data_IF_166341047110
#
_entry.id   IF_166341047110
#
_cell.length_a   1.000
_cell.length_b   1.000
_cell.length_c   1.000
_cell.angle_alpha   90.00
_cell.angle_beta   90.00
_cell.angle_gamma   90.00
#
_symmetry.space_group_name_H-M   'P 1'
#
loop_
_entity.id
_entity.type
_entity.pdbx_description
1 polymer ?
#
# COMPACT_ATOMS: atom_id res chain seq x y z
N UNK A 1 31.87 -4.12 -3.09
CA UNK A 1 30.24 -3.80 -3.66
C UNK A 1 29.75 -3.16 -2.57
N UNK A 2 29.34 -1.83 -3.13
CA UNK A 2 28.66 -0.74 -2.70
C UNK A 2 27.10 -1.42 -1.91
N UNK A 3 26.80 -2.36 -2.17
CA UNK A 3 25.36 -3.31 -1.79
C UNK A 3 26.03 -4.44 -1.09
N UNK A 4 27.30 -4.72 -0.62
CA UNK A 4 27.46 -5.83 0.23
C UNK A 4 26.85 -6.18 1.59
N UNK A 5 25.69 -6.80 1.94
CA UNK A 5 24.96 -7.58 2.97
C UNK A 5 26.12 -8.68 3.76
N UNK A 6 26.55 -7.78 5.06
CA UNK A 6 27.96 -9.02 5.52
C UNK A 6 27.28 -10.22 6.18
N UNK A 7 25.81 -10.39 6.55
CA UNK A 7 25.28 -11.89 6.69
C UNK A 7 24.41 -11.86 5.54
N UNK A 8 25.30 -13.40 4.89
CA UNK A 8 24.45 -13.73 3.78
C UNK A 8 23.26 -14.52 4.21
N UNK A 9 22.75 -14.69 5.30
CA UNK A 9 21.34 -15.51 5.33
C UNK A 9 20.57 -14.35 4.72
N UNK A 10 20.60 -13.21 4.91
CA UNK A 10 19.83 -12.26 4.87
C UNK A 10 19.36 -11.81 3.05
N UNK A 11 20.64 -12.43 2.54
CA UNK A 11 20.10 -12.68 1.13
C UNK A 11 18.96 -13.03 0.47
N UNK A 12 19.03 -14.46 1.11
CA UNK A 12 17.60 -15.45 1.04
C UNK A 12 16.19 -14.38 0.99
N UNK A 13 16.23 -13.66 1.99
CA UNK A 13 14.88 -12.77 1.93
C UNK A 13 15.08 -11.52 1.13
N UNK A 14 15.98 -10.53 1.26
CA UNK A 14 16.56 -9.47 0.63
C UNK A 14 16.51 -9.19 -0.81
N UNK A 15 17.51 -10.45 -1.41
CA UNK A 15 17.55 -10.72 -2.62
C UNK A 15 16.53 -11.73 -3.28
N UNK A 16 17.08 -12.88 -2.92
CA UNK A 16 16.27 -14.29 -3.24
C UNK A 16 15.03 -14.37 -3.55
N UNK A 17 14.36 -14.20 -2.57
CA UNK A 17 12.79 -14.60 -2.20
C UNK A 17 12.36 -13.81 -3.40
N UNK A 18 11.25 -14.13 -3.96
CA UNK A 18 10.41 -14.00 -5.34
C UNK A 18 8.69 -13.21 -4.63
N UNK A 19 8.71 -13.57 -3.39
CA UNK A 19 7.80 -13.57 -3.01
C UNK A 19 7.23 -12.58 -1.77
N UNK A 20 6.29 -11.91 -1.64
CA UNK A 20 6.33 -10.69 -0.67
C UNK A 20 5.14 -10.56 0.71
N UNK A 21 5.21 -10.25 1.50
CA UNK A 21 3.73 -9.75 2.16
C UNK A 21 3.87 -8.54 2.88
N UNK A 22 2.76 -7.58 1.73
CA UNK A 22 2.90 -5.93 1.97
C UNK A 22 1.79 -5.99 2.89
N UNK A 23 2.17 -5.33 4.48
CA UNK A 23 1.13 -5.31 5.71
C UNK A 23 0.44 -3.66 5.14
N UNK A 24 -0.59 -3.94 5.43
CA UNK A 24 -1.53 -3.23 5.17
C UNK A 24 -3.02 -3.29 6.21
N UNK A 25 -4.34 -2.55 6.04
CA UNK A 25 -5.25 -2.80 7.31
C UNK A 25 -5.07 -1.10 7.92
N UNK A 26 -5.10 -1.46 9.36
CA UNK A 26 -4.63 -0.32 9.83
C UNK A 26 -3.83 -0.61 11.55
N UNK A 27 -3.26 -0.21 11.95
CA UNK A 27 -2.86 -0.03 13.59
C UNK A 27 -3.22 -1.24 14.50
N UNK A 28 -4.89 -1.04 14.43
CA UNK A 28 -5.43 -1.88 15.01
C UNK A 28 -5.25 -3.56 14.82
N UNK A 29 -5.68 -3.53 13.62
CA UNK A 29 -6.12 -4.78 12.66
C UNK A 29 -5.38 -5.06 11.12
N UNK A 30 -4.33 -5.65 11.31
CA UNK A 30 -3.49 -5.91 10.27
C UNK A 30 -3.75 -6.57 8.51
N UNK A 31 -3.60 -6.14 8.04
CA UNK A 31 -3.79 -7.44 7.15
C UNK A 31 -2.66 -7.32 6.09
N UNK A 32 -2.86 -8.27 5.35
CA UNK A 32 -1.51 -8.59 4.38
C UNK A 32 -2.55 -8.91 2.72
N UNK A 33 -1.34 -8.05 1.88
CA UNK A 33 -1.25 -8.08 0.19
C UNK A 33 -0.81 -9.15 0.28
N UNK A 34 -0.79 -10.09 -0.20
CA UNK A 34 0.25 -11.06 -1.18
C UNK A 34 0.98 -10.44 -2.35
N UNK A 35 2.53 -10.58 -2.61
CA UNK A 35 3.03 -9.82 -3.55
C UNK A 35 3.87 -10.97 -4.71
N UNK A 36 4.12 -10.94 -5.67
CA UNK A 36 5.07 -11.71 -6.87
C UNK A 36 5.95 -10.82 -7.06
N UNK A 37 7.23 -10.34 -6.45
CA UNK A 37 8.35 -9.68 -7.25
C UNK A 37 8.31 -10.63 -8.21
N UNK A 38 8.74 -11.51 -8.13
CA UNK A 38 9.21 -12.83 -9.46
C UNK A 38 10.41 -11.87 -10.37
N UNK A 39 11.27 -11.33 -9.99
CA UNK A 39 12.96 -10.94 -10.32
C UNK A 39 13.28 -11.75 -10.93
N UNK A 40 13.28 -12.98 -10.82
CA UNK A 40 13.77 -13.85 -12.01
C UNK A 40 13.17 -14.33 -12.98
N UNK A 41 12.20 -13.59 -13.38
CA UNK A 41 11.03 -14.74 -14.39
C UNK A 41 11.88 -13.70 -16.04
N UNK A 42 12.66 -14.46 -16.96
CA UNK A 42 12.85 -14.32 -17.92
C UNK A 42 12.03 -13.18 -19.05
N UNK A 43 11.12 -13.04 -18.58
CA UNK A 43 10.23 -12.51 -19.46
C UNK A 43 10.45 -10.56 -18.94
N UNK A 44 11.20 -10.52 -17.71
CA UNK A 44 11.40 -9.10 -17.13
C UNK A 44 12.68 -8.37 -17.72
N UNK A 45 13.72 -9.36 -18.25
CA UNK A 45 15.46 -9.31 -19.10
C UNK A 45 14.74 -7.71 -20.09
N UNK A 46 13.98 -8.21 -21.30
CA UNK A 46 13.77 -6.92 -22.03
C UNK A 46 13.07 -5.31 -21.36
N UNK A 47 12.14 -5.80 -20.42
CA UNK A 47 11.64 -4.57 -19.76
C UNK A 47 12.54 -3.80 -18.77
N UNK A 48 13.94 -4.57 -18.13
CA UNK A 48 14.60 -4.06 -17.52
C UNK A 48 15.74 -3.40 -18.09
N UNK A 49 16.04 -4.04 -19.27
CA UNK A 49 16.98 -3.37 -20.58
C UNK A 49 16.80 -2.25 -20.98
N UNK A 50 14.93 -1.76 -21.34
CA UNK A 50 14.69 -0.79 -21.75
C UNK A 50 14.25 0.12 -20.60
N UNK A 51 14.05 0.01 -19.01
CA UNK A 51 14.04 0.72 -18.24
C UNK A 51 15.54 1.32 -17.48
N UNK A 52 16.63 0.73 -17.49
CA UNK A 52 18.10 1.28 -17.41
C UNK A 52 18.55 2.26 -18.76
N UNK A 53 17.72 2.03 -19.99
CA UNK A 53 18.16 2.83 -20.72
C UNK A 53 17.53 4.47 -20.88
N UNK A 54 16.52 4.17 -19.86
CA UNK A 54 15.71 5.75 -19.46
C UNK A 54 16.09 6.35 -18.59
N UNK A 55 16.98 5.86 -17.34
CA UNK A 55 17.70 6.34 -16.47
C UNK A 55 18.80 7.29 -17.09
N UNK A 56 18.54 8.51 -16.57
CA UNK A 56 19.60 9.72 -16.95
C UNK A 56 21.27 9.59 -16.37
N UNK A 57 21.54 8.22 -15.90
CA UNK A 57 22.82 7.75 -16.21
C UNK A 57 23.83 7.17 -16.88
N UNK A 58 24.60 7.65 -16.92
CA UNK A 58 26.17 7.47 -17.89
C UNK A 58 26.17 5.78 -17.75
N UNK A 59 26.87 4.29 -17.98
CA UNK A 59 26.84 3.18 -17.88
C UNK A 59 28.21 3.31 -16.63
N UNK A 60 29.11 4.35 -16.15
CA UNK A 60 29.86 4.15 -15.25
C UNK A 60 29.05 4.71 -13.80
N UNK A 61 28.23 5.69 -13.96
CA UNK A 61 27.42 6.05 -12.84
C UNK A 61 26.36 4.99 -12.48
N UNK A 62 26.21 3.93 -13.46
CA UNK A 62 25.01 2.96 -12.69
C UNK A 62 25.88 2.09 -11.65
N UNK A 63 27.30 2.23 -11.79
CA UNK A 63 27.77 1.65 -10.79
C UNK A 63 27.71 1.98 -9.33
N UNK A 64 27.63 3.21 -9.12
CA UNK A 64 27.03 3.79 -7.82
C UNK A 64 25.56 3.46 -7.34
N UNK A 65 25.54 2.96 -6.10
CA UNK A 65 24.02 2.27 -5.41
C UNK A 65 23.30 3.28 -4.97
N UNK A 66 23.81 4.26 -4.72
CA UNK A 66 23.13 6.13 -4.46
C UNK A 66 22.47 6.69 -5.36
N UNK A 67 22.85 6.65 -6.42
CA UNK A 67 22.45 7.34 -7.82
C UNK A 67 21.68 6.19 -8.25
N UNK A 68 21.72 5.30 -8.44
CA UNK A 68 20.68 4.20 -8.86
C UNK A 68 19.62 4.30 -7.49
N UNK A 69 19.67 4.59 -6.96
CA UNK A 69 18.16 4.47 -5.95
C UNK A 69 17.78 5.70 -5.71
N UNK A 70 17.82 7.11 -6.17
CA UNK A 70 17.37 8.00 -6.71
C UNK A 70 16.98 7.84 -7.91
N UNK A 71 17.42 7.23 -8.92
CA UNK A 71 16.84 7.53 -10.36
C UNK A 71 15.96 6.06 -10.43
N UNK A 72 16.18 5.02 -9.85
CA UNK A 72 15.18 3.84 -9.99
C UNK A 72 13.44 4.29 -9.03
N UNK A 73 13.85 4.97 -7.59
CA UNK A 73 12.63 5.77 -7.07
C UNK A 73 12.02 6.74 -8.27
N UNK A 74 12.73 7.60 -8.80
CA UNK A 74 12.19 8.54 -9.78
C UNK A 74 11.38 7.81 -10.79
N UNK A 75 12.06 6.81 -11.41
CA UNK A 75 11.45 6.25 -13.00
C UNK A 75 10.33 5.43 -12.77
N UNK A 76 10.15 4.58 -10.84
CA UNK A 76 9.09 4.04 -10.97
C UNK A 76 7.68 4.99 -11.07
N UNK A 77 7.64 5.84 -10.73
CA UNK A 77 6.53 7.22 -11.03
C UNK A 77 6.71 8.15 -11.94
N UNK A 78 5.46 7.92 -12.77
CA UNK A 78 5.19 8.86 -14.03
C UNK A 78 4.53 10.16 -13.47
N UNK A 79 3.88 10.25 -12.38
CA UNK A 79 3.17 11.54 -11.83
C UNK A 79 4.32 12.61 -11.56
N UNK A 80 4.69 13.57 -13.00
CA UNK A 80 4.83 15.08 -13.01
C UNK A 80 6.04 14.84 -13.81
N UNK A 81 6.38 13.78 -14.55
CA UNK A 81 7.54 13.62 -15.09
C UNK A 81 7.15 12.98 -16.49
N UNK A 82 6.13 12.51 -17.10
CA UNK A 82 6.21 11.88 -18.26
C UNK A 82 6.40 10.87 -18.77
N UNK A 83 7.68 10.16 -18.01
CA UNK A 83 8.43 9.47 -18.28
C UNK A 83 8.71 7.76 -17.84
N UNK A 84 7.99 8.23 -16.35
CA UNK A 84 7.67 6.79 -15.36
C UNK A 84 7.20 5.99 -15.68
N UNK A 85 7.55 4.55 -15.14
CA UNK A 85 6.43 3.40 -15.55
C UNK A 85 4.74 3.16 -15.10
N UNK A 86 5.09 3.87 -13.66
CA UNK A 86 3.27 3.73 -13.43
C UNK A 86 2.86 5.00 -13.32
N UNK A 87 1.42 5.22 -13.34
CA UNK A 87 0.68 6.55 -12.92
C UNK A 87 -0.33 5.84 -11.62
N UNK A 88 0.03 6.68 -10.60
CA UNK A 88 -0.30 6.86 -9.04
C UNK A 88 -2.34 7.69 -9.27
N UNK A 89 -2.90 6.82 -8.34
CA UNK A 89 -4.25 7.41 -8.12
C UNK A 89 -4.95 7.41 -7.25
N UNK A 90 -5.79 7.98 -6.53
CA UNK A 90 -5.91 7.96 -4.99
C UNK A 90 -7.89 8.96 -4.50
N UNK A 91 -8.23 9.35 -6.46
CA UNK A 91 -9.61 9.77 -6.43
C UNK A 91 -10.98 8.32 -6.48
N UNK A 92 -10.50 7.30 -6.60
CA UNK A 92 -10.98 6.35 -6.73
C UNK A 92 -11.61 5.95 -8.16
N UNK A 93 -11.42 6.47 -8.78
CA UNK A 93 -11.73 6.58 -10.83
C UNK A 93 -10.66 5.79 -10.95
N UNK A 94 -10.63 4.65 -11.59
CA UNK A 94 -9.98 4.19 -12.36
C UNK A 94 -10.29 3.40 -13.83
N UNK A 95 -10.10 4.56 -14.45
CA UNK A 95 -11.15 4.23 -15.82
C UNK A 95 -9.70 4.32 -16.70
N UNK A 96 -9.58 3.13 -18.39
CA UNK A 96 -9.13 3.25 -18.92
C UNK A 96 -9.16 4.85 -19.73
N UNK A 97 -7.88 4.85 -20.37
CA UNK A 97 -7.92 6.12 -21.27
C UNK A 97 -7.69 5.54 -22.73
N UNK A 98 -8.14 6.55 -23.83
CA UNK A 98 -7.54 6.42 -25.08
C UNK A 98 -6.53 7.46 -25.30
N UNK A 99 -5.60 6.80 -25.83
CA UNK A 99 -4.46 7.77 -26.36
C UNK A 99 -4.40 8.40 -28.00
N UNK A 100 -4.26 9.45 -28.12
CA UNK A 100 -4.33 10.36 -29.43
C UNK A 100 -4.00 9.19 -30.30
N UNK A 101 -3.42 8.24 -30.77
CA UNK A 101 -3.20 7.49 -31.69
C UNK A 101 -4.45 6.59 -31.75
N UNK A 102 -5.12 6.19 -30.69
CA UNK A 102 -6.37 5.66 -30.88
C UNK A 102 -6.54 4.58 -30.42
N UNK A 103 -5.40 4.09 -29.69
CA UNK A 103 -5.11 3.03 -28.60
C UNK A 103 -5.73 3.20 -26.95
N UNK A 104 -6.37 2.00 -26.70
CA UNK A 104 -7.12 2.13 -25.32
C UNK A 104 -6.13 1.53 -24.83
N UNK A 105 -5.24 2.51 -23.38
CA UNK A 105 -4.64 2.17 -22.48
C UNK A 105 -5.53 1.55 -21.19
N UNK A 106 -5.44 0.36 -20.92
CA UNK A 106 -6.50 -0.28 -20.02
C UNK A 106 -5.49 -0.09 -18.41
N UNK A 107 -7.12 0.10 -17.95
CA UNK A 107 -6.51 0.67 -16.39
C UNK A 107 -6.95 -0.54 -15.46
N UNK A 108 -6.13 -0.76 -14.26
CA UNK A 108 -6.58 -1.29 -13.36
C UNK A 108 -6.48 -0.83 -11.86
N UNK A 109 -7.64 -0.98 -11.14
CA UNK A 109 -7.84 -0.20 -9.97
C UNK A 109 -6.39 -1.02 -9.01
N UNK A 110 -5.87 -0.16 -8.08
CA UNK A 110 -4.36 -0.88 -7.57
C UNK A 110 -4.74 -2.08 -6.47
N UNK A 111 -5.85 -2.23 -6.19
CA UNK A 111 -6.00 -3.36 -5.26
C UNK A 111 -6.22 -4.51 -6.87
N UNK A 112 -6.41 -4.32 -7.81
CA UNK A 112 -5.82 -5.45 -8.68
C UNK A 112 -4.52 -5.83 -8.99
N UNK A 113 -3.60 -5.47 -8.68
CA UNK A 113 -1.92 -5.91 -8.59
C UNK A 113 -2.30 -7.06 -7.78
N UNK A 114 -1.51 -7.94 -7.77
CA UNK A 114 -0.62 -8.95 -7.27
C UNK A 114 0.71 -9.23 -7.09
N UNK A 115 1.01 -8.49 -8.21
CA UNK A 115 2.78 -8.76 -8.17
C UNK A 115 3.22 -7.30 -9.45
N UNK A 116 4.75 -7.89 -9.42
CA UNK A 116 5.43 -6.77 -10.45
C UNK A 116 5.50 -7.37 -11.88
N UNK A 117 5.53 -8.49 -11.96
CA UNK A 117 5.65 -8.50 -13.54
C UNK A 117 4.92 -8.60 -14.64
N UNK A 118 3.56 -8.30 -13.90
CA UNK A 118 2.73 -7.86 -15.34
C UNK A 118 2.82 -6.15 -14.97
N UNK A 119 2.94 -5.70 -14.93
CA UNK A 119 3.35 -4.06 -14.76
C UNK A 119 4.78 -3.67 -16.08
N UNK A 120 5.61 -4.29 -15.29
CA UNK A 120 6.81 -4.46 -15.78
C UNK A 120 6.79 -4.42 -17.99
N UNK A 121 5.50 -6.04 -17.37
CA UNK A 121 5.93 -6.69 -19.07
C UNK A 121 4.59 -5.44 -19.68
N UNK A 122 3.71 -4.97 -19.34
CA UNK A 122 3.09 -4.02 -19.77
C UNK A 122 3.88 -3.08 -20.22
N UNK A 123 4.72 -2.13 -19.61
CA UNK A 123 5.64 -1.11 -19.52
C UNK A 123 6.55 -1.61 -20.82
N UNK A 124 7.13 -2.78 -21.14
CA UNK A 124 7.84 -3.11 -21.72
C UNK A 124 6.93 -3.14 -23.54
N UNK A 125 5.52 -3.52 -23.45
CA UNK A 125 5.07 -3.76 -24.61
C UNK A 125 4.28 -2.29 -25.03
N UNK A 126 4.08 -1.12 -23.86
CA UNK A 126 3.65 -0.42 -24.41
C UNK A 126 4.67 1.43 -23.88
N UNK A 127 5.59 1.19 -24.31
CA UNK A 127 7.03 1.89 -23.85
C UNK A 127 6.50 3.72 -23.82
N UNK A 128 5.67 4.19 -24.97
CA UNK A 128 4.74 5.38 -24.76
C UNK A 128 3.25 5.41 -24.21
N UNK A 129 3.55 4.87 -23.39
CA UNK A 129 2.02 4.73 -22.37
C UNK A 129 2.56 4.43 -21.15
N UNK A 130 2.47 4.82 -20.08
CA UNK A 130 2.39 4.26 -18.90
C UNK A 130 1.63 3.68 -18.24
N UNK A 131 2.08 2.89 -17.11
CA UNK A 131 0.96 1.69 -16.49
C UNK A 131 0.05 2.20 -16.15
N UNK A 132 -1.22 2.24 -15.76
CA UNK A 132 -2.53 2.91 -15.25
C UNK A 132 -3.05 1.25 -13.98
N UNK A 133 -3.13 1.79 -12.91
CA UNK A 133 -2.72 2.41 -11.62
C UNK A 133 -2.23 1.84 -10.76
N UNK A 134 -1.43 2.91 -10.23
CA UNK A 134 -0.67 2.08 -8.92
C UNK A 134 -0.93 3.23 -7.46
N UNK A 135 -0.82 2.42 -6.19
CA UNK A 135 -1.07 3.57 -5.08
C UNK A 135 0.23 3.18 -4.31
N UNK A 136 0.90 3.41 -3.10
CA UNK A 136 1.94 3.41 -1.98
C UNK A 136 2.42 1.85 -2.43
N UNK A 137 1.76 0.83 -1.89
CA UNK A 137 2.20 -0.60 -2.45
C UNK A 137 2.53 -0.80 -3.43
N UNK A 138 1.65 -0.71 -4.52
CA UNK A 138 2.14 -1.42 -5.87
C UNK A 138 3.59 -0.33 -5.89
N UNK A 139 4.04 0.86 -5.53
CA UNK A 139 5.11 1.79 -5.79
C UNK A 139 5.97 1.09 -5.16
N UNK A 140 5.92 0.42 -3.73
CA UNK A 140 7.14 -0.07 -3.27
C UNK A 140 7.27 -1.70 -3.77
N UNK A 141 6.45 -2.14 -3.92
CA UNK A 141 5.83 -4.04 -4.77
C UNK A 141 7.29 -3.72 -6.04
N UNK A 142 6.62 -2.72 -6.66
CA UNK A 142 7.61 -2.61 -8.01
C UNK A 142 9.22 -2.18 -8.23
N UNK A 143 9.02 -1.41 -6.67
CA UNK A 143 10.26 -0.60 -6.72
C UNK A 143 11.71 -1.72 -6.11
N UNK A 144 10.67 -2.53 -5.42
CA UNK A 144 11.94 -3.81 -4.58
C UNK A 144 11.99 -4.60 -5.89
N UNK A 145 10.72 -5.24 -6.84
CA UNK A 145 11.17 -6.09 -7.39
C UNK A 145 12.34 -5.43 -8.63
N UNK A 146 12.79 -4.21 -8.93
CA UNK A 146 13.69 -3.56 -9.75
C UNK A 146 14.71 -3.57 -8.46
N UNK A 147 15.11 -3.14 -7.58
CA UNK A 147 16.03 -3.24 -6.87
C UNK A 147 16.89 -5.14 -6.85
N UNK A 148 15.71 -5.52 -6.49
CA UNK A 148 16.26 -7.07 -6.37
C UNK A 148 16.76 -7.67 -7.30
N UNK A 149 15.98 -7.26 -8.73
CA UNK A 149 16.60 -7.58 -10.21
C UNK A 149 17.50 -7.29 -10.14
N UNK A 150 18.57 -5.62 -10.06
CA UNK A 150 19.83 -5.27 -9.95
C UNK A 150 20.45 -5.67 -8.79
N UNK A 151 20.28 -6.65 -8.14
CA UNK A 151 21.36 -7.18 -6.81
C UNK A 151 21.37 -6.46 -5.25
N UNK A 152 20.33 -5.54 -5.33
CA UNK A 152 20.29 -4.05 -4.55
C UNK A 152 19.48 -4.70 -3.30
N UNK A 153 19.95 -5.46 -2.28
CA UNK A 153 18.99 -6.36 -1.24
C UNK A 153 18.20 -4.86 -0.81
N UNK A 154 16.81 -5.60 -0.77
CA UNK A 154 15.55 -4.67 -0.34
C UNK A 154 14.23 -5.04 -0.10
N UNK A 155 13.94 -4.18 0.89
CA UNK A 155 12.34 -4.52 1.01
C UNK A 155 11.48 -3.51 1.11
N UNK A 156 10.03 -3.95 1.40
CA UNK A 156 9.12 -3.23 1.50
C UNK A 156 8.75 -2.72 2.99
N UNK A 157 8.66 -1.41 3.66
CA UNK A 157 8.12 -1.39 4.88
C UNK A 157 6.68 -0.71 5.27
N UNK A 158 5.76 -1.39 5.57
CA UNK A 158 4.67 -0.32 6.10
C UNK A 158 4.85 0.44 7.77
N UNK A 159 4.50 1.80 7.10
CA UNK A 159 4.28 2.67 7.96
C UNK A 159 2.93 2.58 8.54
N UNK A 160 2.29 2.39 9.96
CA UNK A 160 0.91 2.68 10.41
C UNK A 160 0.46 4.43 10.96
N UNK A 161 -0.31 4.76 10.65
CA UNK A 161 -0.75 6.40 11.22
C UNK A 161 0.23 7.21 10.82
N UNK A 162 1.04 6.87 9.45
CA UNK A 162 1.90 7.64 8.48
C UNK A 162 1.50 8.98 8.14
N UNK A 163 2.53 10.44 8.88
CA UNK A 163 2.26 11.41 8.12
C UNK A 163 2.48 12.03 6.86
N UNK A 164 1.33 12.38 6.67
CA UNK A 164 1.41 12.92 5.34
C UNK A 164 1.91 14.11 5.11
N UNK A 165 2.46 14.91 5.43
CA UNK A 165 2.65 16.65 6.08
C UNK A 165 3.13 17.19 4.82
N UNK A 166 1.96 18.25 4.15
CA UNK A 166 2.10 19.23 2.89
C UNK A 166 3.57 20.14 3.40
N UNK A 167 4.25 21.07 2.63
CA UNK A 167 5.33 21.52 2.56
C UNK A 167 4.35 22.75 3.45
N UNK A 168 5.61 23.30 4.55
CA UNK A 168 7.34 23.80 5.01
C UNK A 168 7.43 22.17 5.39
N UNK A 169 7.37 21.06 6.45
CA UNK A 169 7.31 20.21 6.86
C UNK A 169 8.24 20.90 8.44
N UNK A 170 6.92 21.24 8.96
CA UNK A 170 7.17 21.85 10.15
C UNK A 170 7.30 20.73 11.42
N UNK A 171 7.05 19.65 11.02
CA UNK A 171 6.63 18.58 11.76
C UNK A 171 4.79 18.35 12.66
N UNK A 172 4.01 19.16 12.00
CA UNK A 172 2.84 18.82 12.62
C UNK A 172 1.65 18.88 11.31
N UNK A 173 0.98 17.95 11.81
CA UNK A 173 -0.30 17.46 10.66
C UNK A 173 -1.58 18.49 11.09
N UNK A 174 -1.63 19.51 10.69
CA UNK A 174 -2.65 20.22 11.11
C UNK A 174 -4.29 19.82 10.77
N UNK A 175 -5.14 19.81 11.44
CA UNK A 175 -6.14 19.45 11.51
C UNK A 175 -7.64 19.83 11.78
N UNK A 176 -8.46 20.60 11.11
CA UNK A 176 -9.56 21.52 11.39
C UNK A 176 -11.16 20.37 11.58
N UNK A 177 -11.42 20.38 13.16
CA UNK A 177 -12.57 19.47 13.17
C UNK A 177 -13.96 19.99 12.86
N UNK A 178 -14.33 20.93 12.47
CA UNK A 178 -15.70 21.60 11.52
C UNK A 178 -15.75 22.29 10.50
N UNK A 179 -14.21 22.03 9.55
CA UNK A 179 -14.42 22.93 8.45
C UNK A 179 -13.91 21.64 7.40
N UNK A 180 -14.80 21.52 6.66
CA UNK A 180 -14.91 20.73 5.09
C UNK A 180 -14.21 21.34 3.99
N UNK A 181 -14.40 22.97 4.18
CA UNK A 181 -13.90 23.81 3.13
C UNK A 181 -12.56 23.98 2.90
N UNK A 182 -12.08 24.02 4.44
CA UNK A 182 -10.49 23.36 4.72
C UNK A 182 -9.91 22.29 3.89
N UNK A 183 -8.56 22.35 3.39
CA UNK A 183 -7.87 21.06 2.55
C UNK A 183 -7.11 21.00 4.24
N UNK A 184 -7.02 19.52 4.59
CA UNK A 184 -6.44 18.76 5.76
C UNK A 184 -5.24 18.32 5.59
N UNK A 185 -4.12 18.12 6.36
CA UNK A 185 -3.30 17.64 6.37
C UNK A 185 -3.46 15.85 7.00
N UNK A 186 -3.62 15.09 6.14
CA UNK A 186 -4.28 14.08 6.47
C UNK A 186 -2.73 12.88 7.10
N UNK A 187 -2.92 11.91 8.53
CA UNK A 187 -2.88 11.33 8.53
C UNK A 187 -2.87 9.67 7.71
N UNK A 188 -2.21 8.97 7.24
CA UNK A 188 -2.58 7.95 6.60
C UNK A 188 -2.28 6.93 7.79
N UNK A 189 -4.04 6.03 7.53
CA UNK A 189 -3.77 4.57 7.72
C UNK A 189 -2.86 3.50 8.00
N UNK A 190 -2.15 3.51 6.73
CA UNK A 190 -0.47 3.08 6.44
C UNK A 190 -0.27 3.86 4.77
N UNK A 191 0.81 3.64 5.13
CA UNK A 191 1.78 3.71 4.07
C UNK A 191 2.99 2.80 3.74
N UNK A 192 3.49 2.63 2.77
CA UNK A 192 4.12 1.70 2.14
C UNK A 192 5.26 2.01 1.32
N UNK A 193 6.48 2.34 1.97
CA UNK A 193 8.04 2.50 0.89
C UNK A 193 8.91 1.55 1.00
N UNK A 194 10.01 1.45 0.51
CA UNK A 194 11.35 0.83 0.59
C UNK A 194 12.39 1.32 1.04
N UNK A 195 13.20 0.00 2.00
CA UNK A 195 13.76 -0.04 2.61
C UNK A 195 15.17 -0.39 1.53
N UNK A 196 16.37 0.12 0.93
CA UNK A 196 17.36 -0.62 0.47
C UNK A 196 18.74 -0.80 1.25
N UNK A 197 19.68 -1.68 1.20
CA UNK A 197 20.67 -1.81 1.49
C UNK A 197 21.97 -1.12 0.45
N UNK A 198 23.10 -0.71 1.35
CA UNK A 198 23.63 -0.07 0.64
C UNK A 198 25.30 0.98 1.66
N UNK A 199 26.46 1.38 1.33
CA UNK A 199 27.13 2.08 1.83
C UNK A 199 26.93 3.60 1.40
N UNK A 200 27.31 4.47 1.98
CA UNK A 200 26.70 6.05 2.01
C UNK A 200 27.91 6.70 2.14
N UNK A 201 29.01 6.69 0.92
CA UNK A 201 30.65 7.44 0.88
C UNK A 201 30.43 8.52 0.77
N UNK A 202 29.24 9.15 -0.06
CA UNK A 202 28.85 10.24 -0.30
C UNK A 202 28.42 11.13 0.98
N UNK A 203 28.00 10.62 1.99
CA UNK A 203 28.03 11.34 3.41
C UNK A 203 29.39 11.22 3.84
N UNK A 204 30.53 11.09 3.51
CA UNK A 204 31.86 11.35 4.15
C UNK A 204 32.03 10.46 5.84
N UNK A 205 30.92 9.13 5.77
CA UNK A 205 31.13 8.78 7.04
C UNK A 205 30.55 7.34 6.94
N UNK A 206 30.40 6.21 7.55
CA UNK A 206 30.00 5.42 7.70
C UNK A 206 29.17 4.78 8.35
N UNK A 207 28.87 6.17 9.33
CA UNK A 207 27.63 5.55 10.61
C UNK A 207 26.79 5.43 9.81
N UNK A 208 26.23 5.78 8.32
CA UNK A 208 24.91 5.86 8.08
C UNK A 208 24.95 4.48 6.41
N UNK A 209 26.28 3.52 7.01
CA UNK A 209 26.10 2.77 5.92
C UNK A 209 24.99 1.73 6.69
N UNK A 210 23.99 1.31 5.66
CA UNK A 210 22.88 -0.09 5.84
C UNK A 210 21.45 0.44 5.56
N UNK A 211 20.20 0.62 5.69
CA UNK A 211 18.90 0.72 5.68
C UNK A 211 19.31 2.09 5.00
N UNK A 212 18.18 2.38 3.77
CA UNK A 212 18.32 3.47 3.43
C UNK A 212 16.73 3.65 2.66
N UNK A 213 15.54 4.20 3.35
CA UNK A 213 14.45 4.61 3.22
C UNK A 213 14.23 5.39 1.77
N UNK A 214 14.19 4.56 0.80
CA UNK A 214 13.46 5.30 -0.39
C UNK A 214 11.77 5.10 -0.79
N UNK A 215 10.89 6.40 -1.27
CA UNK A 215 9.55 6.42 -1.56
C UNK A 215 9.45 6.31 -2.72
N UNK A 216 9.08 6.10 -4.04
CA UNK A 216 8.53 6.22 -5.05
C UNK A 216 6.83 7.10 -5.06
N UNK A 217 6.19 6.75 -4.13
CA UNK A 217 5.21 7.61 -4.09
C UNK A 217 5.03 9.10 -4.22
N UNK A 218 4.39 9.28 -5.26
CA UNK A 218 4.09 10.82 -5.35
C UNK A 218 3.17 11.88 -4.33
N UNK A 219 3.58 11.80 -3.20
CA UNK A 219 3.18 12.43 -2.05
C UNK A 219 3.06 13.83 -2.15
N UNK A 220 4.72 14.43 -2.68
CA UNK A 220 5.41 15.85 -2.27
C UNK A 220 6.30 15.83 -3.35
N UNK A 221 6.46 17.31 -4.17
CA UNK A 221 7.29 18.02 -4.62
C UNK A 221 8.22 17.94 -3.66
N UNK A 222 9.46 16.97 -3.78
CA UNK A 222 10.90 17.36 -3.09
C UNK A 222 12.45 17.96 -4.18
N UNK A 223 12.86 18.88 -4.58
CA UNK A 223 13.59 19.80 -5.21
C UNK A 223 13.16 19.55 -6.87
N UNK A 224 11.49 19.77 -6.92
CA UNK A 224 10.76 19.69 -8.28
C UNK A 224 10.51 18.11 -8.59
N UNK A 225 11.06 17.24 -7.59
CA UNK A 225 11.01 15.80 -8.24
C UNK A 225 9.87 15.17 -7.49
N UNK A 226 8.83 14.16 -7.89
CA UNK A 226 7.98 13.23 -6.77
C UNK A 226 8.59 11.82 -6.24
N UNK A 227 9.91 12.08 -5.55
CA UNK A 227 10.15 11.27 -5.27
C UNK A 227 11.07 11.25 -3.73
N UNK A 228 11.73 10.49 -2.96
CA UNK A 228 12.34 10.72 -1.58
C UNK A 228 13.18 9.50 -1.17
N UNK A 229 14.32 10.56 -0.84
CA UNK A 229 15.60 9.14 -0.63
C UNK A 229 16.83 9.29 -1.68
N UNK A 230 17.90 8.16 -1.25
CA UNK A 230 17.85 7.30 -0.31
C UNK A 230 18.07 8.08 0.81
N UNK A 231 17.52 7.68 2.46
CA UNK A 231 17.46 8.76 3.47
C UNK A 231 17.98 7.62 4.28
N UNK A 232 19.13 7.87 4.91
CA UNK A 232 19.84 6.69 6.03
C UNK A 232 18.08 6.50 7.40
N UNK A 233 18.30 5.14 7.07
CA UNK A 233 17.19 4.46 8.39
C UNK A 233 18.17 5.33 9.62
N UNK A 234 18.68 5.22 9.71
CA UNK A 234 20.20 5.81 10.84
C UNK A 234 19.41 7.22 11.49
N UNK A 235 19.52 8.26 10.47
CA UNK A 235 19.82 9.20 10.56
C UNK A 235 18.65 9.58 11.26
N UNK A 236 17.10 8.96 10.61
CA UNK A 236 16.03 9.29 11.26
C UNK A 236 15.84 8.63 12.30
N UNK A 237 15.63 7.81 12.82
CA UNK A 237 16.19 7.01 14.06
C UNK A 237 17.08 7.95 15.50
N UNK A 238 18.07 8.92 15.09
CA UNK A 238 18.87 9.60 15.74
C UNK A 238 18.42 11.33 15.51
N UNK A 239 17.06 11.75 15.00
CA UNK A 239 16.92 12.65 14.59
C UNK A 239 18.29 13.74 13.63
N UNK A 240 19.08 13.05 12.93
CA UNK A 240 20.23 13.98 12.29
C UNK A 240 19.74 14.37 10.72
N UNK A 241 19.03 15.15 10.76
CA UNK A 241 18.45 15.58 9.48
C UNK A 241 18.93 15.97 8.50
N UNK A 242 20.12 16.50 8.75
CA UNK A 242 21.47 17.76 7.97
C UNK A 242 22.05 16.89 7.43
N UNK A 243 21.69 16.01 6.32
CA UNK A 243 22.45 15.21 5.46
C UNK A 243 22.69 15.58 4.38
N UNK A 244 23.70 16.81 4.35
CA UNK A 244 23.66 17.45 3.05
C UNK A 244 22.79 17.60 2.36
N UNK A 245 23.07 17.38 0.95
CA UNK A 245 21.52 17.25 -0.22
C UNK A 245 20.71 16.50 0.03
N UNK A 246 20.36 15.56 1.27
CA UNK A 246 19.25 14.59 1.50
C UNK A 246 18.70 15.56 2.64
N UNK A 247 18.66 16.72 3.16
CA UNK A 247 18.07 17.53 4.54
C UNK A 247 16.78 17.51 4.36
N UNK A 248 16.25 17.80 2.81
CA UNK A 248 14.69 17.64 3.05
C UNK A 248 14.03 16.75 2.39
N UNK A 249 14.53 15.15 2.24
CA UNK A 249 14.15 13.69 1.70
C UNK A 249 13.76 13.53 3.36
N UNK A 250 15.31 13.63 4.29
CA UNK A 250 15.06 13.51 5.88
C UNK A 250 14.17 14.33 6.70
N UNK A 251 13.91 15.42 6.40
CA UNK A 251 12.99 15.92 7.38
C UNK A 251 11.64 15.22 6.92
N UNK A 252 11.33 15.24 5.57
CA UNK A 252 9.73 14.67 5.07
C UNK A 252 9.85 13.00 6.04
N UNK A 253 11.09 12.31 5.79
CA UNK A 253 10.61 10.92 6.05
C UNK A 253 10.58 11.14 7.73
N UNK A 254 11.21 12.21 8.20
CA UNK A 254 11.44 12.47 9.70
C UNK A 254 9.48 12.35 10.08
N UNK A 255 9.02 13.36 9.58
CA UNK A 255 7.64 14.30 10.00
C UNK A 255 6.79 12.38 9.58
N UNK A 256 7.12 11.91 8.59
CA UNK A 256 6.09 10.59 8.26
C UNK A 256 6.16 9.74 9.55
N UNK A 257 7.06 9.67 10.03
CA UNK A 257 7.21 8.74 11.74
C UNK A 257 7.12 9.26 12.72
N UNK A 258 7.27 10.87 12.77
CA UNK A 258 7.23 11.66 14.09
C UNK A 258 6.48 12.72 14.09
N UNK A 259 5.72 13.18 12.86
CA UNK A 259 4.79 14.59 13.19
C UNK A 259 3.73 14.36 14.09
N UNK A 260 3.73 15.67 14.91
CA UNK A 260 2.66 16.03 15.87
C UNK A 260 1.50 16.19 14.80
N UNK A 261 0.35 16.23 16.05
CA UNK A 261 -1.26 16.65 15.20
C UNK A 261 -1.79 17.16 16.42
N UNK A 262 -2.22 18.33 15.01
CA UNK A 262 -2.65 19.81 15.97
C UNK A 262 -3.89 20.30 15.42
N UNK A 263 -4.86 19.97 16.59
CA UNK A 263 -6.53 20.04 16.00
C UNK A 263 -6.68 22.09 16.32
N UNK A 264 -8.10 22.36 15.15
CA UNK A 264 -8.06 23.28 15.43
C UNK A 264 -9.70 23.54 15.13
N UNK A 265 -10.54 24.26 16.07
CA UNK A 265 -11.96 24.39 15.89
C UNK A 265 -12.51 25.30 14.36
N UNK A 266 -11.87 26.50 14.81
CA UNK A 266 -12.18 27.55 13.91
C UNK A 266 -11.40 28.46 13.23
N UNK A 267 -9.80 28.62 13.11
CA UNK A 267 -9.14 28.93 13.17
C UNK A 267 -8.14 28.97 13.86
N UNK A 268 -8.40 29.15 15.40
CA UNK A 268 -8.05 29.07 16.36
C UNK A 268 -7.60 28.14 17.32
N UNK A 269 -6.38 28.09 17.35
CA UNK A 269 -5.46 26.55 18.36
C UNK A 269 -6.75 26.73 19.40
N UNK A 270 -6.83 25.10 19.81
CA UNK A 270 -7.61 24.83 21.03
C UNK A 270 -6.52 23.94 21.15
N UNK A 271 -6.08 23.55 22.92
CA UNK A 271 -5.66 22.35 23.89
C UNK A 271 -6.61 21.29 23.21
N UNK A 272 -6.01 20.06 23.06
CA UNK A 272 -6.42 19.20 23.50
C UNK A 272 -6.14 18.69 24.89
N UNK A 273 -7.43 18.34 25.82
CA UNK A 273 -6.87 17.82 26.98
C UNK A 273 -6.67 16.44 27.21
N UNK A 274 -4.66 16.16 26.71
CA UNK A 274 -4.05 14.46 26.77
C UNK A 274 -4.85 13.96 27.87
N UNK A 275 -5.81 14.10 28.91
CA UNK A 275 -5.97 13.18 29.83
C UNK A 275 -7.68 12.83 29.84
N UNK A 276 -7.64 11.58 29.85
CA UNK A 276 -8.77 10.70 29.98
C UNK A 276 -9.57 11.51 31.10
N UNK A 277 -9.59 12.47 31.77
CA UNK A 277 -10.32 12.97 32.78
C UNK A 277 -11.04 14.15 32.60
N UNK A 278 -11.95 14.46 32.17
CA UNK A 278 -12.65 15.07 31.52
C UNK A 278 -13.13 16.45 32.68
N UNK A 279 -12.86 17.44 33.14
CA UNK A 279 -13.24 18.35 34.11
C UNK A 279 -14.94 18.08 34.62
N UNK A 280 -14.66 18.02 36.20
CA UNK A 280 -15.82 17.35 36.93
C UNK A 280 -16.74 18.78 36.33
N UNK A 281 -18.22 18.68 36.67
CA UNK A 281 -19.17 19.11 37.02
C UNK A 281 -19.58 20.52 35.31
N UNK A 282 -19.43 20.24 34.12
CA UNK A 282 -19.42 20.93 33.02
C UNK A 282 -20.48 20.44 31.80
N UNK A 283 -21.12 21.04 31.74
CA UNK A 283 -22.07 20.74 30.34
C UNK A 283 -20.84 20.51 28.86
N UNK A 284 -21.41 19.01 28.59
CA UNK A 284 -20.67 19.58 27.34
C UNK A 284 -21.23 19.10 25.75
N UNK A 285 -20.79 19.43 24.91
CA UNK A 285 -21.34 18.66 23.44
C UNK A 285 -20.23 17.60 23.34
N UNK A 286 -21.12 16.32 22.93
CA UNK A 286 -20.29 15.27 22.35
C UNK A 286 -21.01 15.02 21.10
N UNK A 287 -20.05 14.78 19.75
CA UNK A 287 -20.22 14.63 18.66
C UNK A 287 -19.63 13.05 18.46
N UNK A 288 -20.34 12.24 18.29
CA UNK A 288 -19.85 10.59 17.31
C UNK A 288 -19.81 10.74 15.12
N UNK A 289 -19.08 11.03 14.98
CA UNK A 289 -18.86 11.04 13.69
C UNK A 289 -18.35 9.17 13.34
N UNK A 290 -19.19 8.94 12.50
CA UNK A 290 -18.55 7.23 12.01
C UNK A 290 -18.46 7.78 10.54
N UNK A 291 -17.50 7.39 9.63
CA UNK A 291 -17.21 7.14 8.20
C UNK A 291 -16.30 6.14 7.79
N UNK A 292 -16.82 6.06 6.72
CA UNK A 292 -15.89 5.66 5.64
C UNK A 292 -14.98 6.12 4.98
N UNK A 293 -13.60 5.39 5.03
CA UNK A 293 -12.51 6.14 4.70
C UNK A 293 -11.53 5.57 3.37
N UNK A 294 -10.52 6.21 2.60
CA UNK A 294 -9.73 5.59 2.12
C UNK A 294 -8.54 5.84 2.75
N UNK A 295 -7.54 4.46 2.47
CA UNK A 295 -6.53 4.17 3.45
C UNK A 295 -5.56 5.42 3.88
N UNK A 296 -5.73 6.77 2.79
CA UNK A 296 -4.50 7.67 2.92
C UNK A 296 -5.21 8.72 3.73
N UNK A 297 -5.94 8.38 4.53
CA UNK A 297 -6.90 9.13 5.06
C UNK A 297 -8.31 10.03 5.14
N UNK A 298 -8.31 10.33 3.36
CA UNK A 298 -9.47 11.25 2.59
C UNK A 298 -11.03 10.84 3.30
N UNK A 299 -11.81 11.09 3.70
CA UNK A 299 -13.43 10.57 4.31
C UNK A 299 -13.82 10.78 2.94
N UNK A 300 -14.67 9.12 2.57
CA UNK A 300 -15.24 9.13 1.40
C UNK A 300 -16.76 9.36 1.80
N UNK A 301 -17.55 8.62 3.15
CA UNK A 301 -18.64 9.20 3.39
C UNK A 301 -19.16 9.08 4.81
N UNK A 302 -19.75 9.57 5.40
CA UNK A 302 -20.44 9.95 6.26
C UNK A 302 -21.63 8.89 6.53
N UNK A 303 -21.28 7.84 7.75
CA UNK A 303 -22.21 6.65 7.63
C UNK A 303 -23.30 6.99 9.17
N UNK A 304 -22.59 7.68 10.28
CA UNK A 304 -23.58 8.33 10.85
C UNK A 304 -23.07 9.31 11.59
N UNK A 305 -23.79 10.56 12.46
CA UNK A 305 -23.54 11.70 12.99
C UNK A 305 -24.21 11.73 13.81
N UNK A 306 -23.97 11.80 15.20
CA UNK A 306 -25.00 11.82 16.22
C UNK A 306 -24.27 12.89 17.45
N UNK A 307 -25.21 14.26 17.56
CA UNK A 307 -24.82 15.13 18.48
C UNK A 307 -25.58 15.15 19.68
N UNK A 308 -25.03 15.42 20.44
CA UNK A 308 -25.42 15.36 21.91
C UNK A 308 -24.86 16.25 22.81
N UNK A 309 -25.69 17.01 23.28
CA UNK A 309 -25.20 18.11 24.52
C UNK A 309 -25.72 17.26 25.91
N UNK A 310 -25.02 17.33 26.70
CA UNK A 310 -24.90 16.52 28.16
C UNK A 310 -24.55 17.01 29.04
N UNK A 311 -24.68 16.60 30.60
CA UNK A 311 -23.85 16.46 31.52
C UNK A 311 -23.30 15.61 32.19
N UNK A 312 -21.72 15.05 32.47
CA UNK A 312 -21.44 14.19 32.75
C UNK A 312 -21.71 14.42 34.49
N UNK A 313 -22.41 13.44 35.39
CA UNK A 313 -22.05 13.21 36.98
C UNK A 313 -20.15 13.19 37.36
N UNK A 314 -19.50 13.87 38.36
CA UNK A 314 -18.59 13.20 39.34
C UNK A 314 -18.58 11.97 39.43
N UNK A 315 -17.00 11.38 38.63
CA UNK A 315 -17.05 10.01 38.87
C UNK A 315 -18.17 8.71 38.37
N UNK A 316 -18.82 9.27 37.35
CA UNK A 316 -20.02 8.58 36.74
C UNK A 316 -19.54 8.50 35.17
N UNK A 317 -20.11 7.22 34.78
CA UNK A 317 -19.96 7.18 33.20
C UNK A 317 -20.88 7.40 32.21
N UNK A 318 -21.47 7.71 31.59
CA UNK A 318 -22.03 7.69 30.54
C UNK A 318 -22.40 6.86 29.23
N UNK A 319 -22.73 6.17 28.37
CA UNK A 319 -22.87 5.15 27.39
C UNK A 319 -23.48 5.20 26.49
N UNK A 320 -23.46 5.85 25.40
CA UNK A 320 -23.89 6.03 24.31
C UNK A 320 -23.82 4.96 23.05
N UNK A 321 -25.16 4.16 22.82
CA UNK A 321 -25.11 3.21 21.83
C UNK A 321 -25.52 3.57 20.84
N UNK A 322 -25.00 3.38 19.56
CA UNK A 322 -25.10 3.78 18.17
C UNK A 322 -24.65 2.25 17.24
N UNK A 323 -25.72 2.43 16.40
CA UNK A 323 -25.81 1.22 15.21
C UNK A 323 -26.09 1.89 14.07
N UNK A 324 -25.13 1.24 13.21
CA UNK A 324 -25.26 1.22 11.80
C UNK A 324 -25.30 0.00 11.08
N UNK A 325 -26.44 -0.21 10.32
CA UNK A 325 -26.75 -1.11 9.67
C UNK A 325 -26.09 -1.33 8.46
N UNK A 326 -25.76 -2.96 7.80
CA UNK A 326 -25.06 -2.90 6.69
C UNK A 326 -25.70 -2.04 5.55
N UNK A 327 -27.17 -1.75 5.12
CA UNK A 327 -27.88 -1.37 4.05
C UNK A 327 -27.89 0.19 4.02
N UNK A 328 -26.84 0.82 5.26
CA UNK A 328 -26.60 2.29 5.45
C UNK A 328 -24.86 2.38 5.25
N UNK A 329 -24.21 1.47 4.80
CA UNK A 329 -22.68 1.82 5.13
C UNK A 329 -22.38 0.67 3.44
N UNK A 330 -22.99 -0.37 2.85
CA UNK A 330 -22.51 -1.38 2.17
C UNK A 330 -22.13 -0.90 0.74
N UNK A 331 -23.18 0.32 0.17
CA UNK A 331 -22.51 1.03 -1.26
C UNK A 331 -21.56 2.15 -1.49
N UNK A 332 -21.23 2.80 0.60
CA UNK A 332 -20.41 3.92 1.15
C UNK A 332 -19.14 3.12 1.62
N UNK A 333 -18.73 1.74 1.38
CA UNK A 333 -17.47 1.20 1.41
C UNK A 333 -16.58 1.86 0.10
N UNK A 334 -15.22 1.64 0.73
CA UNK A 334 -14.27 2.32 -0.54
C UNK A 334 -13.26 1.34 -0.15
N UNK A 335 -11.89 1.38 -1.15
CA UNK A 335 -10.76 -0.12 -0.87
C UNK A 335 -10.72 -0.02 0.13
N UNK A 336 -9.87 -1.31 1.07
CA UNK A 336 -9.98 -1.34 2.03
C UNK A 336 -10.48 -1.67 3.71
N UNK A 337 -11.54 -1.45 3.23
CA UNK A 337 -13.14 -1.05 4.02
C UNK A 337 -12.95 -0.85 5.30
N UNK A 338 -12.05 1.07 5.08
CA UNK A 338 -11.62 1.61 6.25
C UNK A 338 -12.99 1.97 6.95
N UNK A 339 -13.41 1.94 8.11
CA UNK A 339 -14.60 2.57 8.67
C UNK A 339 -13.42 3.55 9.68
N UNK A 340 -13.82 4.70 10.05
CA UNK A 340 -13.11 5.60 11.20
C UNK A 340 -14.54 5.93 12.29
N UNK A 341 -14.21 5.89 13.71
CA UNK A 341 -15.46 6.30 14.59
C UNK A 341 -14.24 7.33 15.09
N UNK A 342 -14.81 8.57 15.37
CA UNK A 342 -14.84 10.16 15.35
C UNK A 342 -15.24 10.67 17.20
N UNK A 343 -15.12 10.79 18.08
CA UNK A 343 -15.83 10.59 19.18
C UNK A 343 -14.93 12.14 19.98
N UNK A 344 -15.55 13.37 19.55
CA UNK A 344 -15.23 14.74 19.80
C UNK A 344 -16.42 15.18 21.16
N UNK A 345 -15.53 15.79 22.43
CA UNK A 345 -16.19 16.06 23.21
C UNK A 345 -15.76 17.83 23.70
N UNK A 346 -16.70 18.51 23.66
CA UNK A 346 -16.30 19.90 24.36
C UNK A 346 -16.53 20.18 25.45
N UNK A 347 -16.22 20.60 25.93
CA UNK A 347 -16.22 21.62 27.27
C UNK A 347 -17.15 22.68 27.27
N UNK A 348 -18.18 23.23 27.22
CA UNK A 348 -19.26 24.09 27.28
C UNK A 348 -18.26 25.44 27.94
N UNK A 349 -17.84 25.46 28.97
CA UNK A 349 -17.32 26.14 29.67
C UNK A 349 -15.88 26.33 29.61
N UNK A 350 -15.32 25.90 28.22
CA UNK A 350 -13.77 26.21 28.20
C UNK A 350 -13.67 26.20 27.04
N UNK A 351 -12.47 26.17 26.57
CA UNK A 351 -12.03 26.57 25.19
C UNK A 351 -11.31 24.84 24.60
N UNK A 352 -11.29 23.86 25.88
CA UNK A 352 -11.33 22.59 25.80
C UNK A 352 -11.93 21.28 25.65
N UNK A 353 -11.28 20.45 24.72
CA UNK A 353 -11.96 19.40 24.25
C UNK A 353 -11.12 18.19 24.64
N UNK A 354 -11.69 16.64 24.19
CA UNK A 354 -11.14 15.88 24.19
C UNK A 354 -11.74 15.07 23.09
N UNK A 355 -10.58 14.50 21.78
CA UNK A 355 -11.12 13.94 20.61
C UNK A 355 -10.40 12.56 20.88
N UNK A 356 -10.81 11.49 20.33
CA UNK A 356 -10.48 10.29 20.34
C UNK A 356 -11.15 9.54 19.09
N UNK A 357 -10.15 9.43 18.26
CA UNK A 357 -10.38 8.22 16.92
C UNK A 357 -10.25 6.74 17.07
N UNK A 358 -11.06 6.22 16.19
CA UNK A 358 -10.82 4.87 16.22
C UNK A 358 -11.47 3.95 15.19
N UNK A 359 -10.56 3.70 14.26
CA UNK A 359 -10.51 2.57 12.75
C UNK A 359 -11.22 1.46 13.39
N UNK A 360 -11.67 0.38 12.14
CA UNK A 360 -12.24 -0.56 12.43
C UNK A 360 -12.19 -0.83 10.60
N UNK A 361 -11.96 -2.31 10.56
CA UNK A 361 -12.13 -2.89 9.69
C UNK A 361 -12.68 -4.33 9.10
N UNK A 362 -13.52 -4.69 8.51
CA UNK A 362 -14.32 -6.33 8.22
C UNK A 362 -13.64 -7.20 8.26
N UNK A 363 -13.83 -8.46 8.60
CA UNK A 363 -13.32 -9.34 8.44
C UNK A 363 -12.86 -10.05 6.59
N UNK A 364 -11.79 -10.05 6.37
CA UNK A 364 -11.55 -10.61 4.75
C UNK A 364 -12.51 -12.31 5.01
N UNK A 365 -13.27 -12.13 4.37
CA UNK A 365 -13.91 -13.90 4.02
C UNK A 365 -12.72 -15.09 3.24
N UNK A 366 -12.72 -16.10 3.67
CA UNK A 366 -12.02 -17.09 3.29
C UNK A 366 -12.37 -17.50 1.88
N UNK A 367 -11.08 -17.72 1.13
CA UNK A 367 -11.13 -18.39 -0.10
C UNK A 367 -10.08 -19.53 0.03
N UNK A 368 -11.12 -20.59 0.36
CA UNK A 368 -10.24 -22.00 0.40
C UNK A 368 -9.84 -22.53 -1.16
N UNK A 369 -8.50 -22.69 -1.18
CA UNK A 369 -7.83 -23.34 -2.21
C UNK A 369 -7.50 -24.91 -2.08
N UNK A 370 -8.33 -25.60 -3.19
CA UNK A 370 -7.21 -26.95 -2.90
C UNK A 370 -6.57 -27.53 -4.82
N UNK A 371 -5.53 -28.06 -4.44
CA UNK A 371 -5.01 -28.48 -5.97
C UNK A 371 -5.16 -30.24 -6.19
N UNK A 372 -4.82 -30.53 -7.60
CA UNK A 372 -4.82 -31.70 -7.76
C UNK A 372 -4.00 -31.33 -9.40
N UNK A 373 -3.03 -32.34 -9.17
CA UNK A 373 -2.01 -33.22 -10.48
C UNK A 373 -3.05 -32.87 -11.34
N UNK A 374 -2.87 -32.65 -12.43
CA UNK A 374 -3.76 -32.91 -13.81
C UNK A 374 -2.55 -33.72 -14.46
N UNK A 375 -1.10 -33.19 -14.94
CA UNK A 375 -0.72 -34.17 -15.67
C UNK A 375 0.86 -33.51 -15.16
N UNK A 376 1.81 -34.27 -15.71
CA UNK A 376 3.55 -33.72 -15.22
C UNK A 376 4.32 -34.34 -16.70
N UNK A 377 5.10 -33.58 -17.25
CA UNK A 377 5.99 -34.21 -18.05
C UNK A 377 7.89 -32.98 -17.36
N UNK A 378 8.50 -34.23 -17.68
CA UNK A 378 10.07 -33.37 -17.53
C UNK A 378 10.26 -31.78 -17.34
N UNK A 379 9.50 -31.15 -18.72
CA UNK A 379 9.79 -29.40 -18.82
C UNK A 379 8.54 -28.56 -18.02
N UNK A 380 7.24 -29.52 -17.99
CA UNK A 380 5.93 -28.97 -17.68
C UNK A 380 5.15 -29.62 -16.39
N UNK A 381 4.34 -28.77 -15.97
CA UNK A 381 3.28 -29.24 -14.89
C UNK A 381 2.10 -28.73 -14.95
N UNK A 382 1.19 -29.67 -14.87
CA UNK A 382 -0.59 -29.33 -15.35
C UNK A 382 -1.17 -29.42 -14.02
N UNK A 383 -1.42 -28.21 -13.46
CA UNK A 383 -2.39 -28.58 -12.14
C UNK A 383 -3.95 -28.41 -12.46
N UNK A 384 -4.32 -28.47 -11.56
CA UNK A 384 -6.35 -27.55 -11.40
C UNK A 384 -6.30 -27.48 -10.02
N UNK A 385 -5.84 -25.95 -9.93
CA UNK A 385 -6.47 -24.96 -8.86
C UNK A 385 -7.89 -24.79 -8.64
N UNK A 386 -9.07 -25.95 -7.53
CA UNK A 386 -10.48 -24.92 -6.80
C UNK A 386 -10.26 -24.56 -6.03
N UNK A 387 -10.57 -23.57 -6.44
CA UNK A 387 -10.83 -22.02 -5.65
C UNK A 387 -12.60 -22.46 -4.82
N UNK A 388 -12.50 -22.44 -3.96
CA UNK A 388 -14.35 -22.71 -2.94
C UNK A 388 -14.13 -20.84 -2.11
N UNK A 389 -15.03 -20.34 -2.40
CA UNK A 389 -15.67 -19.15 -1.75
C UNK A 389 -17.21 -19.43 -1.38
N UNK A 390 -17.22 -18.90 -0.16
CA UNK A 390 -18.54 -18.20 0.09
C UNK A 390 -19.27 -17.04 0.18
N UNK A 391 -19.92 -16.30 -0.76
CA UNK A 391 -20.49 -15.20 -0.42
C UNK A 391 -20.93 -15.18 0.83
N UNK A 392 -20.87 -13.86 1.48
CA UNK A 392 -21.32 -13.88 2.92
C UNK A 392 -22.26 -12.58 3.15
N UNK A 393 -22.25 -12.09 1.91
CA UNK A 393 -23.20 -11.13 2.15
C UNK A 393 -24.69 -11.50 1.63
N UNK A 394 -26.02 -10.68 1.84
CA UNK A 394 -27.77 -10.97 2.20
C UNK A 394 -27.41 -10.07 0.40
N UNK A 395 -26.90 -10.02 -0.50
CA UNK A 395 -26.81 -9.23 -1.41
C UNK A 395 -26.07 -9.93 -2.51
N UNK A 396 -25.78 -9.81 -4.14
CA UNK A 396 -25.15 -10.52 -5.07
C UNK A 396 -23.99 -9.90 -5.26
N UNK A 397 -23.11 -10.97 -5.59
CA UNK A 397 -21.54 -10.14 -6.12
C UNK A 397 -21.29 -10.36 -7.69
N UNK A 398 -21.71 -9.33 -7.81
CA UNK A 398 -21.55 -8.56 -9.37
C UNK A 398 -20.21 -9.07 -10.16
N UNK A 399 -20.13 -8.36 -11.41
CA UNK A 399 -18.61 -8.32 -12.29
C UNK A 399 -17.36 -9.18 -11.74
N UNK A 400 -18.17 -10.61 -11.01
CA UNK A 400 -17.15 -11.76 -10.34
C UNK A 400 -15.63 -12.21 -11.57
N UNK A 401 -14.58 -11.53 -11.03
CA UNK A 401 -13.45 -12.34 -11.69
C UNK A 401 -12.88 -12.96 -10.98
N UNK A 402 -11.74 -14.42 -11.66
CA UNK A 402 -10.86 -14.75 -10.76
C UNK A 402 -9.72 -14.37 -11.19
N UNK A 403 -8.56 -13.70 -10.82
CA UNK A 403 -7.66 -13.65 -10.99
C UNK A 403 -6.37 -14.66 -10.60
N UNK A 404 -5.45 -14.83 -11.34
CA UNK A 404 -4.19 -15.62 -10.85
C UNK A 404 -3.34 -14.92 -11.24
N UNK A 405 -1.95 -15.33 -10.14
CA UNK A 405 -0.75 -15.17 -10.15
C UNK A 405 0.26 -15.84 -9.59
N UNK A 406 1.57 -16.11 -10.35
CA UNK A 406 2.40 -16.94 -9.46
C UNK A 406 3.43 -16.88 -10.09
N UNK A 407 4.54 -17.26 -9.56
CA UNK A 407 6.17 -16.84 -9.82
C UNK A 407 6.63 -17.26 -11.19
N UNK A 408 6.05 -18.36 -11.55
CA UNK A 408 6.27 -19.20 -13.24
C UNK A 408 5.57 -18.92 -13.79
N UNK A 409 3.98 -18.54 -13.69
CA UNK A 409 2.68 -18.31 -14.45
C UNK A 409 2.58 -17.14 -14.60
N UNK A 410 1.72 -16.57 -15.88
CA UNK A 410 1.61 -15.48 -15.91
C UNK A 410 0.37 -15.10 -15.07
N UNK A 411 0.33 -14.02 -15.21
CA UNK A 411 -1.04 -13.16 -14.76
C UNK A 411 -2.04 -13.23 -15.79
N UNK A 412 -3.11 -13.62 -15.41
CA UNK A 412 -4.54 -14.28 -15.60
C UNK A 412 -5.98 -13.65 -15.68
N UNK A 413 -6.50 -13.29 -15.86
CA UNK A 413 -7.99 -12.85 -14.98
C UNK A 413 -9.43 -13.13 -16.22
N UNK A 414 -9.99 -14.32 -15.70
CA UNK A 414 -10.75 -14.71 -16.07
C UNK A 414 -12.58 -14.34 -15.57
N UNK A 415 -13.57 -13.70 -16.66
CA UNK A 415 -15.24 -13.60 -15.49
C UNK A 415 -15.24 -14.75 -15.43
N UNK A 416 -16.10 -14.91 -14.09
CA UNK A 416 -16.49 -15.92 -13.65
C UNK A 416 -18.33 -15.57 -13.60
N UNK A 417 -18.92 -16.63 -13.23
CA UNK A 417 -20.67 -16.08 -12.57
C UNK A 417 -20.88 -15.49 -11.90
N UNK A 418 -21.66 -14.52 -11.25
CA UNK A 418 -21.97 -13.76 -10.53
C UNK A 418 -22.43 -15.04 -9.06
N UNK A 419 -22.17 -14.35 -8.14
CA UNK A 419 -22.56 -15.16 -6.60
C UNK A 419 -24.04 -14.54 -5.93
N UNK A 420 -24.97 -15.44 -6.10
CA UNK A 420 -26.18 -15.08 -5.32
C UNK A 420 -26.05 -14.71 -3.52
N UNK A 421 -26.72 -14.17 -2.91
CA UNK A 421 -26.78 -13.96 -1.50
C UNK A 421 -26.86 -15.21 -1.39
N UNK A 422 -25.43 -15.70 -0.08
CA UNK A 422 -25.34 -16.46 0.29
C UNK A 422 -24.91 -17.92 -0.22
N UNK A 423 -24.36 -17.68 -0.96
CA UNK A 423 -23.89 -18.84 -2.03
C UNK A 423 -23.00 -19.04 -2.13
N UNK A 424 -22.84 -20.86 -2.12
CA UNK A 424 -21.31 -21.22 -2.15
C UNK A 424 -20.73 -21.76 -3.65
N UNK A 425 -19.40 -21.49 -4.05
CA UNK A 425 -18.78 -21.83 -5.73
C UNK A 425 -17.65 -22.28 -5.46
N UNK A 426 -17.81 -23.63 -6.59
CA UNK A 426 -16.15 -23.65 -6.72
C UNK A 426 -15.56 -23.78 -8.06
N UNK A 427 -14.73 -23.02 -8.29
CA UNK A 427 -14.29 -22.60 -9.21
C UNK A 427 -13.00 -23.46 -9.75
N UNK A 428 -13.07 -24.05 -10.86
CA UNK A 428 -11.47 -24.87 -10.76
C UNK A 428 -10.74 -24.07 -12.46
N UNK A 429 -9.60 -23.99 -11.87
CA UNK A 429 -8.71 -23.20 -13.16
C UNK A 429 -7.86 -23.73 -13.03
N UNK A 430 -7.23 -24.77 -14.37
CA UNK A 430 -6.06 -25.24 -15.28
C UNK A 430 -5.39 -24.45 -15.16
N UNK A 431 -4.34 -24.58 -14.40
CA UNK A 431 -2.59 -23.83 -14.86
C UNK A 431 -1.93 -24.59 -15.14
N UNK A 432 -0.71 -24.16 -16.08
CA UNK A 432 0.07 -24.74 -16.75
C UNK A 432 1.49 -23.70 -16.17
N UNK A 433 2.74 -24.28 -16.17
CA UNK A 433 3.96 -23.62 -15.96
C UNK A 433 5.07 -24.77 -16.03
N UNK A 434 5.95 -24.01 -16.46
CA UNK A 434 7.57 -24.87 -16.59
C UNK A 434 8.51 -25.13 -15.39
N UNK A 435 8.32 -26.06 -15.55
CA UNK A 435 8.99 -27.09 -14.57
C UNK A 435 10.95 -26.38 -14.24
N UNK A 436 10.93 -25.88 -13.38
CA UNK A 436 11.57 -24.66 -13.10
C UNK A 436 12.08 -25.33 -11.19
N UNK A 437 14.10 -25.59 -11.78
CA UNK A 437 14.06 -26.11 -9.86
C UNK A 437 13.71 -25.59 -8.67
N UNK A 438 12.61 -24.75 -8.93
CA UNK A 438 12.01 -24.25 -7.79
C UNK A 438 11.51 -23.95 -7.30
N UNK A 439 10.64 -23.69 -6.22
CA UNK A 439 9.01 -23.74 -5.72
C UNK A 439 8.39 -22.58 -6.45
N UNK A 440 7.38 -23.13 -7.28
CA UNK A 440 5.87 -22.50 -7.45
C UNK A 440 5.24 -21.76 -6.93
N UNK A 441 4.29 -20.67 -6.27
CA UNK A 441 3.32 -19.83 -5.63
C UNK A 441 2.80 -19.50 -6.48
N UNK A 442 1.33 -19.82 -6.27
CA UNK A 442 0.53 -19.31 -6.76
C UNK A 442 -0.91 -18.25 -5.51
N UNK A 443 -0.95 -17.22 -6.12
CA UNK A 443 -2.32 -15.82 -5.40
C UNK A 443 -3.35 -16.49 -6.87
N UNK A 444 -3.77 -16.97 -5.93
CA UNK A 444 -5.53 -16.93 -6.49
C UNK A 444 -6.63 -15.61 -5.96
N UNK A 445 -6.75 -14.35 -6.24
CA UNK A 445 -7.35 -13.60 -5.94
C UNK A 445 -8.95 -13.17 -6.63
N UNK A 446 -10.14 -13.52 -5.69
CA UNK A 446 -11.29 -12.94 -6.20
C UNK A 446 -11.73 -11.44 -5.95
N UNK A 447 -12.14 -11.32 -7.63
CA UNK A 447 -12.31 -9.58 -7.81
C UNK A 447 -14.25 -9.52 -7.74
N UNK A 448 -14.67 -8.56 -6.85
CA UNK A 448 -15.86 -8.44 -7.12
C UNK A 448 -16.35 -6.99 -6.78
N UNK A 449 -17.55 -6.23 -7.40
CA UNK A 449 -18.04 -5.04 -7.28
C UNK A 449 -18.42 -4.90 -5.74
N UNK A 450 -18.84 -5.44 -4.98
CA UNK A 450 -19.24 -5.41 -3.68
C UNK A 450 -18.60 -5.72 -2.62
N UNK A 451 -17.18 -6.46 -2.79
CA UNK A 451 -16.03 -6.70 -1.75
C UNK A 451 -14.99 -6.72 -2.27
N UNK A 452 -14.03 -6.04 -1.47
CA UNK A 452 -12.76 -5.91 -1.21
C UNK A 452 -11.97 -7.16 -1.78
N UNK A 453 -11.02 -7.16 -2.37
CA UNK A 453 -9.97 -8.01 -3.38
C UNK A 453 -9.83 -9.37 -1.95
N UNK A 454 -10.77 -10.56 -2.54
CA UNK A 454 -10.34 -11.85 -1.51
C UNK A 454 -9.39 -12.16 -2.28
N UNK A 455 -7.97 -13.09 -1.56
CA UNK A 455 -7.13 -13.86 -1.65
C UNK A 455 -6.58 -14.43 -0.76
N UNK A 456 -6.28 -15.83 -1.93
CA UNK A 456 -4.94 -16.97 -1.00
C UNK A 456 -3.84 -17.71 -2.04
N UNK A 457 -3.39 -18.17 -1.26
CA UNK A 457 -2.31 -18.84 -2.00
C UNK A 457 -1.89 -19.79 -1.54
N UNK A 458 -1.59 -20.54 -2.48
CA UNK A 458 -1.17 -22.30 -2.26
C UNK A 458 0.62 -22.41 -2.96
N UNK A 459 1.57 -23.06 -1.89
CA UNK A 459 2.72 -23.13 -2.16
C UNK A 459 2.65 -24.79 -2.81
N UNK A 460 3.45 -24.51 -4.28
CA UNK A 460 3.42 -26.19 -4.89
C UNK A 460 4.94 -26.57 -4.25
N UNK A 461 4.87 -27.87 -3.91
CA UNK A 461 5.67 -28.63 -3.47
C UNK A 461 7.20 -28.14 -4.78
N UNK A 462 8.00 -28.18 -4.46
CA UNK A 462 9.13 -28.56 -5.27
C UNK A 462 9.14 -29.93 -6.37
N UNK A 463 9.59 -30.56 -7.09
CA UNK A 463 9.72 -31.81 -7.18
C UNK A 463 10.97 -32.35 -6.56
N UNK A 464 10.70 -33.38 -5.71
CA UNK A 464 11.46 -33.83 -4.70
C UNK A 464 12.02 -34.72 -6.39
N UNK A 465 13.38 -35.58 -6.01
CA UNK A 465 14.20 -36.23 -6.89
C UNK A 465 13.17 -37.41 -7.31
N UNK A 466 12.97 -37.65 -8.71
CA UNK A 466 12.95 -38.57 -9.11
C UNK A 466 14.19 -39.47 -9.17
N UNK A 467 14.24 -40.50 -8.00
CA UNK A 467 15.37 -41.40 -8.54
C UNK A 467 14.57 -42.30 -9.10
N UNK A 468 15.59 -42.37 -9.91
CA UNK A 468 15.31 -43.62 -11.39
C UNK A 468 16.23 -43.91 -11.95
#
# INVERSE_FOLDING_TARGET
DGVYMENSNFLNDYILNEEGRILSGTYLKKSFIPWHYSQFKPSLIPAMKLFLSWLPLTPEQRADPVLMAREVTSMVNNNGQDNGVLVGRWDGKYESIRASNGQIIKANNPNYWDGSAEILERFYRNPYYPVLYGQCWVFSGLSTTIFRFLGIPSRTVTNYESGHEDRPFDLYLTQYLHRRDIKQELQWNFHVWNEIWMRRPDLGTNQYDGWQATDATPQVLINKIHNVGPVPVKAILNADLNLKKYWEDAIFVYGEVNADIKYYDSKRYNSIIDSVKLPIFVEYNVTVDVYSEYYHGQIAHYLLTYPLETKIPPFTKKAIKLQVKPEEYLEKLVPFNIIKSKVFVKNLNSKKFVLEEMPFTFDIPELKLTVALSSKTKSHTKIIVTAKFKNPLKISLTNCKIKIEGTRTDSKTYPIKDFHPLMTKRIQIPISYENDLNREVITVSLLTKQLDKVTSKIILPTTTHVDG
#
